data_IF_564319200244
#
_entry.id   IF_564319200244
#
_cell.length_a   1.000
_cell.length_b   1.000
_cell.length_c   1.000
_cell.angle_alpha   90.00
_cell.angle_beta   90.00
_cell.angle_gamma   90.00
#
_symmetry.space_group_name_H-M   'P 1'
#
loop_
_entity.id
_entity.type
_entity.pdbx_description
1 polymer ?
#
# COMPACT_ATOMS: atom_id res chain seq x y z
N UNK A 1 1.48 11.57 79.17
CA UNK A 1 1.10 11.84 78.08
C UNK A 1 2.03 11.25 77.53
N UNK A 2 1.97 10.08 76.07
CA UNK A 2 2.74 10.46 74.78
C UNK A 2 2.38 9.11 74.51
N UNK A 3 1.81 9.04 73.72
CA UNK A 3 1.00 7.84 72.49
C UNK A 3 2.33 7.09 71.52
N UNK A 4 3.01 6.02 71.68
CA UNK A 4 3.97 5.48 70.88
C UNK A 4 2.62 4.39 70.04
N UNK A 5 2.29 4.57 68.51
CA UNK A 5 1.88 3.88 68.21
C UNK A 5 3.02 3.30 66.81
N UNK A 6 2.83 1.87 67.31
CA UNK A 6 3.80 0.91 66.23
C UNK A 6 2.83 0.43 64.94
N UNK A 7 3.11 1.03 63.60
CA UNK A 7 2.40 0.24 62.37
C UNK A 7 3.04 -0.64 62.36
N UNK A 8 2.29 -1.86 62.68
CA UNK A 8 2.92 -2.91 61.69
C UNK A 8 2.93 -2.65 59.89
N UNK A 9 3.91 -2.62 59.32
CA UNK A 9 3.77 -2.38 57.76
C UNK A 9 3.69 -3.92 57.18
N UNK A 10 3.09 -4.56 57.09
CA UNK A 10 2.57 -6.21 56.53
C UNK A 10 3.10 -5.81 54.86
N UNK A 11 4.09 -5.91 54.84
CA UNK A 11 4.47 -6.44 52.97
C UNK A 11 3.43 -7.49 51.84
N UNK A 12 2.23 -6.96 52.01
CA UNK A 12 1.59 -8.18 50.69
C UNK A 12 2.39 -8.43 49.56
N UNK A 13 3.29 -8.92 49.36
CA UNK A 13 4.09 -9.84 48.50
C UNK A 13 2.49 -10.20 47.21
N UNK A 14 1.70 -9.23 46.83
CA UNK A 14 0.85 -9.69 45.79
C UNK A 14 1.83 -10.16 44.40
N UNK A 15 1.82 -11.97 44.53
CA UNK A 15 2.68 -12.78 43.21
C UNK A 15 1.52 -12.59 42.19
N UNK A 16 1.62 -11.29 41.30
CA UNK A 16 0.93 -11.21 40.22
C UNK A 16 1.26 -12.76 39.07
N UNK A 17 0.14 -14.02 39.51
CA UNK A 17 0.67 -14.79 38.21
C UNK A 17 -0.06 -13.96 37.03
N UNK A 18 1.32 -14.74 36.18
CA UNK A 18 0.96 -14.07 34.57
C UNK A 18 0.19 -15.43 34.26
N UNK A 19 -1.16 -15.42 34.34
CA UNK A 19 -2.01 -16.33 33.43
C UNK A 19 -1.21 -16.03 32.25
N UNK A 20 -0.71 -17.30 31.52
CA UNK A 20 -0.62 -17.21 29.91
C UNK A 20 -2.22 -17.02 29.33
N UNK A 21 -2.23 -15.51 29.14
CA UNK A 21 -3.24 -15.43 28.56
C UNK A 21 -3.78 -15.73 27.38
N UNK A 22 -5.17 -16.71 27.39
CA UNK A 22 -5.91 -17.17 26.11
C UNK A 22 -5.36 -15.95 24.80
N UNK A 23 -5.18 -16.44 23.72
CA UNK A 23 -5.00 -16.02 22.32
C UNK A 23 -6.17 -14.83 22.69
N UNK A 24 -5.85 -13.63 21.85
CA UNK A 24 -6.89 -12.62 21.63
C UNK A 24 -7.82 -13.08 20.87
N UNK A 25 -9.16 -12.79 21.01
CA UNK A 25 -10.32 -13.23 20.34
C UNK A 25 -10.69 -11.89 19.60
N UNK A 26 -10.52 -12.32 18.38
CA UNK A 26 -10.95 -11.67 16.87
C UNK A 26 -12.23 -11.90 16.37
N UNK A 27 -13.19 -10.97 16.18
CA UNK A 27 -14.45 -11.17 15.89
C UNK A 27 -14.93 -10.21 15.31
N UNK A 28 -15.63 -11.03 13.98
CA UNK A 28 -16.41 -9.96 13.18
C UNK A 28 -18.14 -10.00 14.21
N UNK A 29 -18.42 -8.65 14.57
CA UNK A 29 -19.86 -8.44 14.76
C UNK A 29 -20.85 -7.34 14.07
N UNK A 30 -21.78 -7.65 14.23
CA UNK A 30 -22.92 -6.68 13.38
C UNK A 30 -23.28 -6.00 14.46
N UNK A 31 -23.67 -4.14 13.57
CA UNK A 31 -23.69 -3.07 14.13
C UNK A 31 -25.01 -2.49 14.80
N UNK A 32 -25.42 -2.00 15.74
CA UNK A 32 -27.29 -1.88 15.38
C UNK A 32 -27.65 -0.97 14.24
N UNK A 33 -26.85 -0.19 13.85
CA UNK A 33 -27.16 0.68 12.34
C UNK A 33 -27.31 -0.30 11.07
N UNK A 34 -26.94 -1.78 11.28
CA UNK A 34 -26.81 -2.50 9.98
C UNK A 34 -25.32 -2.52 9.33
N UNK A 35 -24.51 -2.26 9.78
CA UNK A 35 -22.96 -2.15 9.85
C UNK A 35 -22.33 -3.44 10.72
N UNK A 36 -21.12 -3.33 10.23
CA UNK A 36 -20.12 -4.30 10.88
C UNK A 36 -18.95 -3.37 11.62
N UNK A 37 -18.19 -4.21 13.03
CA UNK A 37 -17.29 -3.59 13.31
C UNK A 37 -16.79 -5.26 14.21
N UNK A 38 -15.02 -5.23 13.62
CA UNK A 38 -13.89 -6.12 14.12
C UNK A 38 -13.69 -5.68 16.04
N UNK A 39 -13.54 -6.65 16.42
CA UNK A 39 -13.46 -6.61 18.03
C UNK A 39 -12.43 -7.59 18.27
N UNK A 40 -11.43 -7.14 18.84
CA UNK A 40 -10.19 -7.57 19.32
C UNK A 40 -10.52 -7.73 20.72
N UNK A 41 -10.59 -8.88 21.13
CA UNK A 41 -10.69 -8.79 23.15
C UNK A 41 -12.07 -8.55 23.61
N UNK A 42 -12.87 -8.09 22.69
CA UNK A 42 -14.30 -7.45 22.61
C UNK A 42 -14.31 -6.19 22.83
N UNK A 43 -12.85 -5.31 22.23
CA UNK A 43 -12.89 -3.87 21.99
C UNK A 43 -13.04 -3.49 20.92
N UNK A 44 -13.64 -2.83 20.00
CA UNK A 44 -13.99 -1.66 18.46
C UNK A 44 -12.25 -1.99 18.36
N UNK A 45 -12.06 -2.67 17.30
CA UNK A 45 -10.50 -2.28 16.35
C UNK A 45 -11.17 -2.18 15.06
N UNK A 46 -10.51 -1.13 14.59
CA UNK A 46 -10.38 -0.41 13.12
C UNK A 46 -9.31 -0.77 12.61
N UNK A 47 -9.06 -1.54 11.63
CA UNK A 47 -7.76 -1.51 10.67
C UNK A 47 -7.07 -0.08 10.05
N UNK A 48 -6.06 -0.13 11.02
CA UNK A 48 -5.32 1.48 10.04
C UNK A 48 -3.94 0.67 9.70
N UNK A 49 -3.65 0.06 8.92
CA UNK A 49 -2.40 -0.69 7.83
C UNK A 49 -1.96 -0.02 7.32
N UNK A 50 -0.54 -0.87 6.92
CA UNK A 50 0.48 -0.98 6.48
C UNK A 50 0.79 -1.77 6.19
N UNK A 51 2.41 -1.64 5.34
CA UNK A 51 3.65 -2.70 5.47
C UNK A 51 4.29 -2.27 6.05
N UNK A 52 5.34 -3.32 6.11
CA UNK A 52 6.35 -3.75 7.40
C UNK A 52 7.36 -2.61 7.59
N UNK A 53 8.03 -1.93 6.42
CA UNK A 53 9.03 -1.19 6.66
C UNK A 53 8.89 0.31 7.49
N UNK A 54 9.56 0.61 7.88
CA UNK A 54 9.69 1.78 8.38
C UNK A 54 8.21 1.56 9.95
N UNK A 55 8.35 0.73 10.82
CA UNK A 55 7.22 0.26 11.57
C UNK A 55 7.09 1.21 12.64
N UNK A 56 8.42 2.43 13.41
CA UNK A 56 8.12 2.88 14.28
C UNK A 56 7.55 4.21 13.43
N UNK A 57 7.62 4.67 11.91
CA UNK A 57 7.38 5.34 11.66
C UNK A 57 5.24 5.37 11.27
N UNK A 58 5.35 3.96 11.41
CA UNK A 58 4.05 3.72 10.50
C UNK A 58 2.92 3.80 12.38
N UNK A 59 3.43 3.48 13.10
CA UNK A 59 2.56 3.38 14.73
C UNK A 59 2.62 5.16 15.07
N UNK A 60 4.19 5.67 15.10
CA UNK A 60 3.50 7.27 15.34
C UNK A 60 2.66 7.92 14.51
N UNK A 61 3.04 7.54 12.82
CA UNK A 61 1.82 7.82 12.19
C UNK A 61 0.23 7.41 12.52
N UNK A 62 0.22 6.67 13.94
CA UNK A 62 -1.13 6.03 14.57
C UNK A 62 -1.72 4.79 13.29
N UNK A 63 -0.70 4.37 12.63
CA UNK A 63 -0.95 3.11 12.54
C UNK A 63 -1.17 1.82 13.26
N UNK A 64 -1.68 0.75 13.08
CA UNK A 64 -1.86 -0.63 13.89
C UNK A 64 -1.88 -1.88 13.65
N UNK A 65 -1.51 -2.19 12.22
CA UNK A 65 -1.72 -3.32 11.78
C UNK A 65 -0.90 -3.35 10.67
N UNK A 66 0.01 -4.31 10.24
CA UNK A 66 0.21 -5.24 9.06
C UNK A 66 -0.24 -5.87 8.10
N UNK A 67 0.09 -5.84 7.04
CA UNK A 67 -0.20 -7.12 6.18
C UNK A 67 0.78 -7.75 5.59
N UNK A 68 1.00 -9.29 5.56
CA UNK A 68 1.89 -10.12 5.15
C UNK A 68 1.22 -10.97 3.66
N UNK A 69 2.43 -11.89 2.71
CA UNK A 69 1.95 -12.01 1.80
C UNK A 69 2.94 -13.95 1.83
N UNK A 70 3.13 -14.55 3.22
CA UNK A 70 3.77 -15.24 3.26
C UNK A 70 4.62 -15.67 4.52
N UNK A 71 5.23 -16.76 4.88
CA UNK A 71 5.59 -16.77 6.45
C UNK A 71 7.32 -16.00 6.31
N UNK A 72 7.66 -15.59 7.79
CA UNK A 72 8.78 -14.92 7.69
C UNK A 72 8.88 -13.30 8.55
N UNK A 73 7.51 -12.96 8.97
CA UNK A 73 7.63 -12.17 9.88
C UNK A 73 7.69 -12.52 11.46
N UNK A 74 8.42 -11.30 12.50
CA UNK A 74 8.98 -11.55 13.68
C UNK A 74 7.45 -10.98 14.35
N UNK A 75 6.92 -11.79 14.68
CA UNK A 75 5.64 -11.66 14.95
C UNK A 75 5.73 -10.99 16.61
N UNK A 76 6.54 -11.74 17.51
CA UNK A 76 6.72 -10.99 19.00
C UNK A 76 7.40 -9.62 18.83
N UNK A 77 8.06 -9.23 17.80
CA UNK A 77 8.26 -7.55 17.25
C UNK A 77 7.17 -6.57 17.26
N UNK A 78 6.08 -7.34 16.57
CA UNK A 78 5.34 -6.96 16.03
C UNK A 78 4.35 -6.61 17.06
N UNK A 79 4.26 -7.85 18.21
CA UNK A 79 3.36 -7.82 19.39
C UNK A 79 3.78 -7.01 20.32
N UNK A 80 5.32 -6.51 20.54
CA UNK A 80 5.59 -5.62 21.65
C UNK A 80 5.50 -3.90 21.07
N UNK A 81 5.45 -3.99 19.78
CA UNK A 81 5.10 -2.58 19.53
C UNK A 81 3.32 -2.56 18.94
N UNK A 82 2.76 -3.46 19.56
CA UNK A 82 1.46 -2.96 19.59
C UNK A 82 0.83 -3.40 18.37
N UNK A 83 1.75 -4.22 16.70
CA UNK A 83 0.78 -4.36 15.44
C UNK A 83 0.28 -5.56 15.82
N UNK A 84 -0.73 -5.42 15.18
CA UNK A 84 -1.78 -6.36 14.23
C UNK A 84 -0.98 -7.34 13.26
N UNK A 85 -1.77 -8.20 12.72
CA UNK A 85 -1.05 -8.81 11.35
C UNK A 85 -2.00 -9.72 10.70
N UNK A 86 -2.64 -9.03 9.39
CA UNK A 86 -3.24 -9.74 8.35
C UNK A 86 -2.34 -10.49 8.16
N UNK A 87 -2.27 -12.25 8.59
CA UNK A 87 -1.64 -13.01 8.04
C UNK A 87 -1.48 -13.78 6.84
N UNK A 88 -0.64 -12.77 5.54
CA UNK A 88 -1.16 -13.85 4.42
C UNK A 88 -0.77 -15.28 3.91
N UNK A 89 -1.98 -16.34 4.07
CA UNK A 89 -1.60 -17.40 3.73
C UNK A 89 -1.10 -17.80 2.03
N UNK A 90 -0.22 -18.40 2.23
CA UNK A 90 0.08 -19.39 0.39
C UNK A 90 -0.26 -20.03 -0.09
N UNK A 91 -1.12 -19.25 -1.02
CA UNK A 91 -2.41 -20.34 -2.03
C UNK A 91 -1.76 -19.51 -3.25
N UNK A 92 -1.58 -20.84 -3.89
CA UNK A 92 -1.03 -20.75 -5.44
C UNK A 92 -1.92 -20.08 -6.42
N UNK A 93 -1.02 -19.76 -7.69
CA UNK A 93 -2.07 -18.86 -8.73
C UNK A 93 -1.72 -19.58 -9.84
N UNK A 94 -3.09 -19.80 -10.66
CA UNK A 94 -2.87 -20.22 -12.00
C UNK A 94 -1.82 -19.73 -12.95
N UNK A 95 -2.07 -18.25 -12.58
CA UNK A 95 -1.06 -17.54 -13.55
C UNK A 95 0.92 -17.89 -13.34
N UNK A 96 0.59 -18.51 -12.06
CA UNK A 96 2.25 -19.13 -11.81
C UNK A 96 2.22 -20.64 -12.28
N UNK A 97 1.55 -21.30 -12.90
CA UNK A 97 1.35 -22.45 -13.09
C UNK A 97 0.95 -22.99 -11.94
N UNK A 98 0.40 -22.82 -11.25
CA UNK A 98 -0.53 -23.96 -9.84
C UNK A 98 -1.57 -24.50 -11.03
N UNK A 99 -1.66 -25.70 -10.76
CA UNK A 99 -2.74 -26.56 -11.45
C UNK A 99 -3.67 -26.87 -9.77
N UNK A 100 -5.00 -26.68 -10.00
CA UNK A 100 -5.98 -26.74 -9.21
C UNK A 100 -6.67 -28.42 -9.90
N UNK A 101 -6.32 -28.60 -11.31
CA UNK A 101 -6.81 -29.87 -11.76
C UNK A 101 -5.72 -30.75 -10.71
N UNK A 102 -4.91 -30.90 -10.43
CA UNK A 102 -3.81 -31.88 -9.29
C UNK A 102 -4.34 -31.74 -7.76
N UNK A 103 -4.92 -33.03 -7.84
CA UNK A 103 -5.67 -33.43 -6.45
C UNK A 103 -4.33 -33.43 -5.39
N UNK A 104 -3.32 -33.81 -5.40
CA UNK A 104 -2.14 -34.23 -5.06
C UNK A 104 -1.17 -32.71 -4.30
N UNK A 105 -1.54 -31.74 -4.97
CA UNK A 105 -0.84 -30.48 -5.25
C UNK A 105 -1.84 -29.65 -3.85
N UNK A 106 -3.17 -29.52 -4.88
CA UNK A 106 -4.07 -29.23 -3.89
C UNK A 106 -4.04 -29.84 -2.52
N UNK A 107 -4.03 -30.61 -2.18
CA UNK A 107 -3.96 -31.45 -0.77
C UNK A 107 -2.80 -31.12 -0.06
N UNK A 108 -1.36 -30.91 -1.00
CA UNK A 108 -0.51 -30.61 -0.16
C UNK A 108 -0.06 -29.14 0.37
N UNK A 109 -0.92 -28.33 -0.89
CA UNK A 109 -1.37 -26.65 -0.07
C UNK A 109 -1.88 -26.80 1.27
N UNK A 110 -3.10 -27.82 1.09
CA UNK A 110 -3.88 -27.44 1.65
C UNK A 110 -3.78 -28.02 3.14
N UNK A 111 -2.42 -28.74 3.36
CA UNK A 111 -1.71 -29.19 4.73
C UNK A 111 -0.71 -28.24 5.02
N UNK A 112 0.17 -27.48 3.83
CA UNK A 112 0.67 -26.39 4.02
C UNK A 112 -0.12 -25.20 4.96
N UNK A 113 -0.92 -25.09 4.40
CA UNK A 113 -1.71 -23.79 5.17
C UNK A 113 -2.28 -24.33 6.43
N UNK A 114 -2.95 -25.15 6.75
CA UNK A 114 -3.40 -25.59 7.79
C UNK A 114 -2.72 -26.08 8.75
N UNK A 115 -1.18 -26.64 8.43
CA UNK A 115 -0.25 -26.50 9.24
C UNK A 115 0.69 -25.35 9.87
N UNK A 116 0.78 -24.42 8.96
CA UNK A 116 0.74 -23.05 9.74
C UNK A 116 -0.31 -22.02 10.22
N UNK A 117 -1.37 -22.42 10.17
CA UNK A 117 -2.43 -21.50 11.10
C UNK A 117 -2.30 -22.36 12.11
N UNK A 118 -2.00 -23.43 12.61
CA UNK A 118 -1.75 -24.72 14.22
C UNK A 118 -1.04 -24.23 14.37
N UNK A 119 0.13 -23.89 13.69
CA UNK A 119 1.45 -23.32 14.93
C UNK A 119 1.30 -21.77 15.02
N UNK A 120 0.18 -21.05 14.52
CA UNK A 120 0.55 -19.65 14.88
C UNK A 120 -0.58 -18.96 15.48
N UNK A 121 -1.80 -19.67 15.34
CA UNK A 121 -3.23 -19.33 15.32
C UNK A 121 -3.13 -18.92 17.01
N UNK A 122 -2.34 -19.22 18.07
CA UNK A 122 -2.29 -18.42 19.36
C UNK A 122 -1.44 -17.49 19.61
N UNK A 123 -0.68 -16.86 18.65
CA UNK A 123 -0.14 -15.82 18.24
C UNK A 123 -0.76 -14.73 18.70
N UNK A 124 -0.53 -13.67 19.65
CA UNK A 124 -1.45 -12.13 19.60
C UNK A 124 -1.26 -11.31 19.26
N UNK A 125 -0.25 -11.10 17.96
CA UNK A 125 -0.37 -10.23 16.54
C UNK A 125 -1.35 -10.67 15.70
N UNK A 126 -1.57 -11.56 15.43
CA UNK A 126 -2.71 -12.02 14.61
C UNK A 126 -3.87 -11.71 15.08
N UNK A 127 -4.30 -11.11 13.85
CA UNK A 127 -5.59 -10.24 13.50
C UNK A 127 -6.53 -11.63 12.78
N UNK A 128 -6.40 -11.69 11.78
CA UNK A 128 -7.05 -12.57 10.44
C UNK A 128 -5.91 -13.57 9.97
N UNK A 129 -6.79 -14.04 8.87
CA UNK A 129 -6.21 -14.98 7.87
C UNK A 129 -6.10 -14.95 6.23
N UNK A 130 -5.85 -13.99 5.82
CA UNK A 130 -5.80 -14.13 4.05
C UNK A 130 -5.11 -15.41 3.29
N UNK A 131 -6.59 -15.93 2.81
CA UNK A 131 -6.20 -17.11 1.76
C UNK A 131 -6.02 -16.23 0.33
N UNK A 132 -4.62 -16.02 0.36
CA UNK A 132 -4.24 -15.82 -1.28
C UNK A 132 -4.14 -13.92 -0.76
N UNK A 133 -3.35 -13.71 -1.88
CA UNK A 133 -3.38 -12.26 -3.08
C UNK A 133 -3.77 -12.71 -4.43
N UNK A 134 -4.84 -11.98 -4.74
CA UNK A 134 -5.50 -12.19 -6.21
C UNK A 134 -4.85 -13.24 -6.81
N UNK A 135 -5.05 -14.33 -6.06
CA UNK A 135 -5.17 -15.63 -6.95
C UNK A 135 -5.88 -15.44 -8.09
N UNK A 136 -7.17 -14.90 -8.57
CA UNK A 136 -8.12 -15.30 -9.29
C UNK A 136 -7.70 -14.14 -10.31
N UNK A 137 -6.56 -13.20 -10.40
CA UNK A 137 -5.53 -12.51 -11.65
C UNK A 137 -5.41 -13.54 -12.75
N UNK A 138 -5.83 -13.11 -13.72
CA UNK A 138 -5.62 -13.46 -15.19
C UNK A 138 -5.63 -15.17 -15.11
N UNK A 139 -7.15 -15.75 -14.42
CA UNK A 139 -7.24 -16.99 -14.69
C UNK A 139 -8.14 -17.28 -15.18
N UNK A 140 -7.95 -18.42 -16.34
CA UNK A 140 -8.96 -18.62 -16.99
C UNK A 140 -10.04 -19.09 -16.27
N UNK A 141 -12.04 -19.04 -16.44
CA UNK A 141 -13.34 -19.18 -15.79
C UNK A 141 -12.57 -20.78 -14.91
N UNK A 142 -12.19 -21.71 -15.49
CA UNK A 142 -12.85 -23.58 -15.30
C UNK A 142 -11.71 -23.35 -14.05
N UNK A 143 -9.90 -22.68 -14.22
CA UNK A 143 -9.27 -22.56 -13.36
C UNK A 143 -10.01 -21.62 -12.14
N UNK A 144 -10.24 -20.54 -12.04
CA UNK A 144 -10.98 -19.89 -11.08
C UNK A 144 -12.18 -20.49 -10.46
N UNK A 145 -13.19 -21.49 -10.69
CA UNK A 145 -14.15 -22.30 -10.14
C UNK A 145 -13.45 -23.23 -9.22
N UNK A 146 -12.54 -23.85 -9.54
CA UNK A 146 -11.82 -25.04 -9.04
C UNK A 146 -11.08 -24.11 -7.30
N UNK A 147 -10.08 -23.51 -8.01
CA UNK A 147 -9.69 -22.51 -6.99
C UNK A 147 -10.51 -21.81 -5.88
N UNK A 148 -11.73 -21.53 -6.15
CA UNK A 148 -12.82 -20.93 -5.04
C UNK A 148 -13.61 -22.29 -4.38
N UNK A 149 -13.49 -23.47 -5.26
CA UNK A 149 -14.03 -24.61 -4.72
C UNK A 149 -12.57 -25.18 -3.57
N UNK A 150 -11.26 -24.73 -3.80
CA UNK A 150 -10.09 -24.75 -2.73
C UNK A 150 -10.03 -23.85 -2.15
N UNK A 151 -10.40 -22.63 -2.11
CA UNK A 151 -10.21 -21.53 -0.69
C UNK A 151 -11.46 -21.90 0.15
N UNK A 152 -12.81 -22.33 -0.25
CA UNK A 152 -14.12 -22.75 0.65
C UNK A 152 -13.65 -23.99 1.73
N UNK A 153 -12.73 -24.74 0.81
CA UNK A 153 -12.84 -25.88 1.91
C UNK A 153 -11.55 -25.61 2.73
N UNK A 154 -10.89 -24.74 2.04
CA UNK A 154 -9.57 -24.45 3.35
C UNK A 154 -10.23 -23.40 4.54
N UNK A 155 -11.25 -22.60 4.08
CA UNK A 155 -11.66 -21.62 5.07
C UNK A 155 -12.94 -22.40 5.96
N UNK A 156 -13.50 -23.18 5.33
CA UNK A 156 -13.89 -24.33 6.65
C UNK A 156 -12.91 -24.76 7.24
N UNK A 157 -12.01 -25.49 7.09
CA UNK A 157 -11.61 -26.28 8.00
C UNK A 157 -10.30 -25.09 8.73
N UNK A 158 -9.45 -24.27 8.38
CA UNK A 158 -9.30 -23.34 9.25
C UNK A 158 -10.34 -23.06 10.56
N UNK A 159 -11.54 -23.09 10.30
CA UNK A 159 -12.72 -22.18 11.21
C UNK A 159 -12.78 -23.24 12.33
N UNK A 160 -12.28 -24.52 11.79
CA UNK A 160 -12.40 -25.87 12.97
C UNK A 160 -11.53 -25.93 14.03
N UNK A 161 -10.38 -25.62 13.29
CA UNK A 161 -8.40 -25.18 14.07
C UNK A 161 -8.62 -23.99 14.67
N UNK A 162 -9.15 -22.83 14.17
CA UNK A 162 -8.88 -21.42 14.83
C UNK A 162 -10.33 -21.10 14.56
N UNK A 163 -10.92 -20.88 15.59
CA UNK A 163 -12.16 -20.31 16.42
C UNK A 163 -12.25 -19.10 16.24
N UNK A 164 -10.94 -17.94 16.77
CA UNK A 164 -10.48 -16.91 17.38
C UNK A 164 -9.95 -16.08 16.51
N UNK A 165 -9.78 -16.08 14.60
CA UNK A 165 -9.27 -15.09 13.94
C UNK A 165 -10.20 -15.12 12.43
N UNK A 166 -11.01 -14.30 12.27
CA UNK A 166 -11.63 -14.38 10.89
C UNK A 166 -10.79 -15.00 9.78
N UNK A 167 -11.48 -15.42 8.70
CA UNK A 167 -10.73 -15.98 7.57
C UNK A 167 -11.49 -14.81 5.92
N UNK A 168 -10.67 -14.71 5.49
CA UNK A 168 -10.54 -13.67 4.20
C UNK A 168 -9.86 -14.30 2.81
N UNK A 169 -10.36 -13.93 1.81
CA UNK A 169 -9.57 -14.13 0.42
C UNK A 169 -9.53 -12.44 0.01
N UNK A 170 -8.80 -12.28 -0.68
CA UNK A 170 -8.10 -10.84 -1.21
C UNK A 170 -7.92 -10.95 -2.90
N UNK A 171 -9.51 -10.44 -3.40
CA UNK A 171 -9.44 -9.83 -4.47
C UNK A 171 -8.90 -8.59 -5.27
N UNK A 172 -8.49 -9.01 -6.62
CA UNK A 172 -8.41 -7.60 -7.43
C UNK A 172 -9.26 -6.77 -7.78
N UNK A 173 -9.99 -5.81 -7.19
CA UNK A 173 -11.16 -5.26 -7.30
C UNK A 173 -12.23 -5.85 -7.01
N UNK A 174 -13.74 -5.50 -7.58
CA UNK A 174 -14.76 -6.14 -7.25
C UNK A 174 -15.24 -6.89 -8.70
N UNK A 175 -15.05 -6.95 -9.65
CA UNK A 175 -15.37 -7.68 -10.83
C UNK A 175 -15.33 -9.06 -10.60
N UNK A 176 -14.68 -9.61 -9.26
CA UNK A 176 -15.35 -11.20 -9.23
C UNK A 176 -16.31 -11.44 -7.66
N UNK A 177 -16.68 -10.66 -6.88
CA UNK A 177 -17.53 -10.08 -6.46
C UNK A 177 -18.36 -11.36 -6.46
N UNK A 178 -19.52 -11.45 -7.51
CA UNK A 178 -20.31 -12.64 -7.36
C UNK A 178 -19.91 -14.17 -7.69
N UNK A 179 -18.75 -14.37 -7.93
CA UNK A 179 -18.09 -15.73 -7.98
C UNK A 179 -17.98 -16.52 -6.36
N UNK A 180 -17.28 -14.90 -5.98
CA UNK A 180 -16.58 -15.56 -4.74
C UNK A 180 -18.09 -15.26 -3.74
N UNK A 181 -19.23 -14.37 -3.91
CA UNK A 181 -20.77 -14.66 -2.74
C UNK A 181 -21.32 -16.07 -3.27
N UNK A 182 -21.11 -17.04 -4.28
CA UNK A 182 -21.95 -18.01 -4.52
C UNK A 182 -20.64 -19.29 -4.46
N UNK A 183 -19.45 -19.29 -4.27
CA UNK A 183 -18.24 -20.23 -4.09
C UNK A 183 -17.97 -20.17 -2.83
N UNK A 184 -17.57 -19.12 -2.42
CA UNK A 184 -16.93 -19.04 -0.98
C UNK A 184 -17.84 -18.94 0.24
N UNK A 185 -18.56 -19.38 0.82
CA UNK A 185 -19.85 -18.37 1.71
C UNK A 185 -19.21 -18.66 3.40
N UNK A 186 -17.95 -19.51 3.42
CA UNK A 186 -17.69 -19.76 5.00
C UNK A 186 -16.62 -18.49 4.78
N UNK A 187 -16.07 -18.06 4.01
CA UNK A 187 -15.55 -16.57 4.13
C UNK A 187 -16.05 -15.57 5.23
N UNK A 188 -15.81 -15.25 6.34
CA UNK A 188 -16.21 -13.49 7.21
C UNK A 188 -16.22 -12.41 6.58
N UNK A 189 -15.13 -12.22 5.91
CA UNK A 189 -15.01 -11.12 4.92
C UNK A 189 -14.36 -11.25 3.59
N UNK A 190 -14.33 -10.06 3.19
CA UNK A 190 -13.91 -9.75 1.92
C UNK A 190 -12.34 -8.54 2.02
N UNK A 191 -11.12 -9.04 1.22
CA UNK A 191 -10.08 -8.13 0.86
C UNK A 191 -10.67 -7.61 -0.17
N UNK A 192 -10.40 -6.53 -0.51
CA UNK A 192 -10.25 -5.72 -1.73
C UNK A 192 -9.11 -4.82 -1.77
N UNK A 193 -8.12 -5.39 -3.07
CA UNK A 193 -7.19 -4.46 -3.98
C UNK A 193 -7.66 -3.22 -4.75
N UNK A 194 -7.91 -2.08 -3.94
CA UNK A 194 -8.09 -0.96 -5.32
C UNK A 194 -7.71 0.26 -5.24
N UNK A 195 -7.30 0.68 -6.48
CA UNK A 195 -6.32 2.18 -6.32
C UNK A 195 -7.33 3.00 -6.62
N UNK A 196 -7.56 3.57 -8.37
CA UNK A 196 -8.44 4.79 -8.43
C UNK A 196 -9.92 3.95 -8.35
N UNK A 197 -10.27 3.21 -8.04
CA UNK A 197 -11.32 2.59 -8.03
C UNK A 197 -12.05 2.67 -6.34
N UNK A 198 -11.01 3.11 -5.39
CA UNK A 198 -11.16 3.96 -4.49
C UNK A 198 -12.75 4.80 -4.16
N UNK A 199 -12.68 5.90 -5.08
CA UNK A 199 -13.72 6.92 -5.23
C UNK A 199 -14.75 6.28 -6.16
N UNK A 200 -15.14 5.03 -5.75
CA UNK A 200 -16.09 4.43 -6.40
C UNK A 200 -16.19 3.19 -5.59
N UNK A 201 -15.47 2.16 -4.34
CA UNK A 201 -15.75 1.37 -3.78
C UNK A 201 -17.23 0.58 -3.45
N UNK A 202 -18.16 2.35 -2.24
CA UNK A 202 -19.00 1.63 -2.27
C UNK A 202 -20.03 1.28 -3.04
N UNK A 203 -20.45 2.05 -3.98
CA UNK A 203 -21.29 2.22 -5.27
C UNK A 203 -20.91 0.70 -5.52
N UNK A 204 -19.21 0.28 -5.77
CA UNK A 204 -19.41 -1.05 -6.51
C UNK A 204 -19.49 -2.10 -5.98
N UNK A 205 -19.45 -1.99 -5.11
CA UNK A 205 -20.03 -3.03 -3.59
C UNK A 205 -21.74 -3.20 -3.80
N UNK A 206 -22.09 -2.30 -3.63
CA UNK A 206 -23.46 -1.97 -3.77
C UNK A 206 -23.90 -2.50 -5.03
N UNK A 207 -23.46 -2.42 -6.07
CA UNK A 207 -24.00 -2.66 -7.31
C UNK A 207 -23.61 -4.41 -7.69
N UNK A 208 -22.70 -4.83 -7.17
CA UNK A 208 -22.45 -6.50 -6.45
C UNK A 208 -23.61 -6.87 -5.83
N UNK A 209 -24.55 -6.19 -5.41
CA UNK A 209 -25.24 -6.86 -3.78
C UNK A 209 -24.02 -7.27 -3.10
N UNK A 210 -22.82 -7.01 -2.90
CA UNK A 210 -22.06 -7.58 -1.60
C UNK A 210 -22.72 -7.18 -0.16
N UNK A 211 -22.91 -7.87 0.69
CA UNK A 211 -23.76 -8.13 1.95
C UNK A 211 -23.11 -7.78 3.33
N UNK A 212 -21.68 -9.04 2.90
CA UNK A 212 -20.99 -9.10 4.07
C UNK A 212 -19.90 -7.70 4.32
N UNK A 213 -18.97 -7.83 5.22
CA UNK A 213 -17.83 -6.91 5.69
C UNK A 213 -16.74 -7.17 4.66
N UNK A 214 -16.19 -5.91 4.68
CA UNK A 214 -15.15 -5.71 3.51
C UNK A 214 -13.61 -5.07 4.47
N UNK A 215 -12.57 -6.04 3.86
CA UNK A 215 -11.62 -4.87 4.11
C UNK A 215 -10.64 -4.55 2.65
N UNK A 216 -10.12 -2.95 2.88
CA UNK A 216 -9.61 -2.43 1.86
C UNK A 216 -8.17 -3.13 1.85
N UNK A 217 -7.61 -3.94 1.59
CA UNK A 217 -6.56 -4.73 1.67
C UNK A 217 -5.64 -4.48 1.20
N UNK A 218 -5.46 -3.47 0.54
CA UNK A 218 -4.24 -2.19 -0.62
C UNK A 218 -5.04 -1.58 -1.04
N UNK A 219 -4.68 -0.07 -1.16
CA UNK A 219 -4.96 0.92 -2.21
C UNK A 219 -3.64 1.83 -1.62
N UNK A 220 -3.40 2.88 -2.91
CA UNK A 220 -2.80 3.71 -3.21
C UNK A 220 -2.64 4.71 -4.10
N UNK A 221 -1.62 5.13 -4.42
CA UNK A 221 -2.24 6.29 -5.82
C UNK A 221 -3.03 5.63 -6.94
N UNK A 222 -3.12 6.32 -8.03
CA UNK A 222 -3.67 5.83 -9.07
C UNK A 222 -2.37 4.86 -9.92
N UNK A 223 -3.32 3.72 -10.36
CA UNK A 223 -2.68 2.44 -10.83
C UNK A 223 -2.17 2.98 -12.16
N UNK A 224 -0.87 2.43 -12.96
CA UNK A 224 -0.29 3.07 -13.59
C UNK A 224 -0.81 3.11 -15.27
N UNK A 225 -1.84 1.76 -15.05
CA UNK A 225 -2.90 1.67 -15.76
C UNK A 225 -3.99 2.62 -15.96
N UNK A 226 -4.13 3.39 -14.78
CA UNK A 226 -5.38 4.13 -14.89
C UNK A 226 -5.06 5.71 -15.12
N UNK A 227 -4.14 5.79 -15.47
CA UNK A 227 -3.58 7.22 -15.56
C UNK A 227 -3.63 7.98 -17.01
N UNK A 228 -3.81 9.17 -17.35
CA UNK A 228 -3.12 9.51 -19.10
C UNK A 228 -1.94 8.96 -19.36
N UNK A 229 -1.78 8.57 -20.46
CA UNK A 229 -0.57 8.11 -21.24
C UNK A 229 -0.02 9.32 -22.30
N UNK A 230 1.34 9.55 -21.91
CA UNK A 230 1.62 10.36 -23.57
C UNK A 230 0.98 9.58 -24.96
N UNK A 231 1.12 10.35 -26.15
CA UNK A 231 1.19 9.72 -27.55
C UNK A 231 2.06 8.60 -27.79
N UNK A 232 2.99 9.24 -26.93
CA UNK A 232 4.09 7.34 -27.27
C UNK A 232 3.55 6.56 -26.31
N UNK A 233 2.81 6.55 -25.27
CA UNK A 233 2.46 5.37 -24.93
C UNK A 233 2.96 5.26 -23.59
N UNK A 234 3.16 6.48 -22.69
CA UNK A 234 4.37 6.63 -21.34
C UNK A 234 3.36 6.65 -20.27
N UNK A 235 3.05 6.12 -19.05
CA UNK A 235 2.13 6.44 -18.47
C UNK A 235 2.70 7.95 -17.33
N UNK A 236 1.97 8.58 -17.27
CA UNK A 236 1.75 10.12 -16.83
C UNK A 236 2.04 9.91 -15.33
N UNK A 237 2.88 10.19 -14.40
CA UNK A 237 3.16 9.88 -12.90
C UNK A 237 2.15 11.01 -12.00
N UNK A 238 1.85 10.64 -11.74
CA UNK A 238 0.77 11.90 -10.65
C UNK A 238 2.34 12.31 -9.82
N UNK A 239 2.07 13.72 -8.84
CA UNK A 239 3.40 14.12 -8.21
C UNK A 239 2.70 13.71 -6.84
N UNK A 240 4.14 13.34 -5.93
CA UNK A 240 3.62 13.56 -4.49
C UNK A 240 2.54 14.16 -4.03
N UNK A 241 2.38 14.86 -4.20
CA UNK A 241 0.95 16.41 -3.95
C UNK A 241 -0.27 15.85 -4.14
N UNK A 242 -0.21 15.47 -5.23
CA UNK A 242 -1.71 14.48 -6.09
C UNK A 242 -2.48 13.27 -5.36
N UNK A 243 -0.75 12.40 -5.04
CA UNK A 243 -0.82 11.71 -5.05
C UNK A 243 -1.27 11.53 -3.54
N UNK A 244 -0.83 12.63 -2.56
CA UNK A 244 -0.82 12.83 -0.97
C UNK A 244 -2.71 13.19 -1.01
N UNK A 245 -2.98 13.99 -1.88
CA UNK A 245 -4.88 14.52 -1.94
C UNK A 245 -5.06 13.27 -2.08
N UNK A 246 -5.07 12.42 -3.26
CA UNK A 246 -6.00 11.53 -3.67
C UNK A 246 -6.21 10.20 -2.21
N UNK A 247 -4.98 10.03 -1.81
CA UNK A 247 -4.82 9.39 -0.57
C UNK A 247 -5.72 9.80 0.39
N UNK A 248 -5.51 11.13 0.67
CA UNK A 248 -6.53 11.22 1.93
C UNK A 248 -8.40 11.22 1.27
N UNK A 249 -8.51 11.78 0.16
CA UNK A 249 -9.67 11.66 -0.60
C UNK A 249 -10.21 9.72 -0.54
N UNK A 250 -9.31 8.96 -1.36
CA UNK A 250 -10.10 8.17 -1.20
C UNK A 250 -9.99 7.13 0.20
N UNK A 251 -9.60 7.52 1.18
CA UNK A 251 -9.47 7.17 2.19
C UNK A 251 -10.95 7.54 3.04
N UNK A 252 -11.68 8.84 2.88
CA UNK A 252 -12.98 9.31 3.58
C UNK A 252 -13.86 8.75 2.83
N UNK A 253 -13.49 8.49 1.33
CA UNK A 253 -14.84 7.55 0.72
C UNK A 253 -15.11 6.21 0.72
N UNK A 254 -13.62 5.55 0.67
CA UNK A 254 -14.42 4.31 0.83
C UNK A 254 -13.80 3.51 2.34
N UNK A 255 -13.33 4.06 3.27
CA UNK A 255 -12.78 3.67 4.29
C UNK A 255 -13.44 4.11 5.91
N UNK A 256 -13.24 5.07 5.91
CA UNK A 256 -13.49 5.77 7.33
C UNK A 256 -14.86 5.99 8.05
N UNK A 257 -15.94 5.76 7.10
CA UNK A 257 -17.43 6.31 7.38
C UNK A 257 -18.06 4.97 6.77
N UNK A 258 -17.35 3.43 6.13
CA UNK A 258 -17.95 3.14 5.54
C UNK A 258 -18.74 1.99 6.36
N UNK A 259 -19.96 1.67 6.56
CA UNK A 259 -20.48 1.03 7.88
C UNK A 259 -19.94 -0.58 7.76
N UNK A 260 -19.50 -1.21 6.68
CA UNK A 260 -19.21 -2.83 6.32
C UNK A 260 -17.70 -2.54 5.82
N UNK A 261 -17.26 -1.39 6.24
CA UNK A 261 -15.54 -1.16 6.28
C UNK A 261 -15.07 -1.89 7.82
N UNK A 262 -14.20 -2.58 7.58
CA UNK A 262 -13.45 -2.59 8.67
C UNK A 262 -11.84 -2.10 8.97
N UNK A 263 -11.49 -1.50 7.92
CA UNK A 263 -10.53 -0.71 8.04
C UNK A 263 -9.44 -0.86 6.49
N UNK A 264 -8.70 -0.66 6.36
CA UNK A 264 -7.71 -0.46 5.01
C UNK A 264 -6.46 -1.26 5.14
N UNK A 265 -5.53 -0.97 4.44
CA UNK A 265 -3.88 -1.50 4.69
C UNK A 265 -3.39 -0.46 3.08
N UNK A 266 -2.85 0.50 3.82
CA UNK A 266 -2.03 1.43 2.56
C UNK A 266 -0.91 1.13 2.11
N UNK A 267 -0.58 1.43 0.74
CA UNK A 267 0.00 0.53 -0.03
C UNK A 267 0.87 1.84 -1.13
N UNK A 268 2.37 2.07 -1.14
CA UNK A 268 3.27 1.10 -0.49
C UNK A 268 3.64 2.44 1.07
N UNK A 269 3.24 1.19 1.82
CA UNK A 269 4.24 1.70 3.09
C UNK A 269 5.52 1.19 3.20
N UNK A 270 6.62 2.25 2.39
CA UNK A 270 7.34 2.06 2.24
C UNK A 270 8.41 2.57 0.90
N UNK A 271 9.42 1.95 0.13
CA UNK A 271 9.80 2.34 -1.35
C UNK A 271 10.06 0.80 -1.99
N UNK A 272 9.30 0.82 -3.45
CA UNK A 272 9.50 -0.63 -4.29
C UNK A 272 9.86 0.21 -5.60
N UNK A 273 11.11 -0.12 -6.23
CA UNK A 273 10.81 0.07 -8.12
C UNK A 273 9.58 -0.38 -8.46
N UNK A 274 8.80 0.29 -8.85
CA UNK A 274 7.39 -0.49 -9.66
C UNK A 274 7.06 0.62 -10.98
N UNK A 275 7.19 0.72 -12.05
CA UNK A 275 7.26 1.41 -13.27
C UNK A 275 8.18 2.68 -12.72
N UNK A 276 8.41 3.08 -11.63
CA UNK A 276 9.26 4.56 -11.61
C UNK A 276 9.49 4.29 -9.64
N UNK A 277 10.85 4.33 -9.72
CA UNK A 277 11.08 4.56 -8.26
C UNK A 277 10.00 5.56 -6.93
N UNK A 278 9.64 6.44 -7.92
CA UNK A 278 8.45 7.13 -7.25
C UNK A 278 6.76 6.95 -7.15
N UNK A 279 6.46 5.84 -7.96
CA UNK A 279 4.85 5.43 -7.82
C UNK A 279 4.33 5.31 -6.80
N UNK A 280 4.30 4.06 -6.51
CA UNK A 280 3.26 3.78 -5.02
C UNK A 280 4.18 4.04 -3.70
N UNK A 281 5.74 3.93 -3.66
CA UNK A 281 6.68 4.64 -2.88
C UNK A 281 6.08 4.98 -1.59
N UNK A 282 5.16 5.53 -0.52
CA UNK A 282 5.38 6.68 0.19
C UNK A 282 6.62 7.13 0.83
N UNK A 283 7.17 6.36 0.57
CA UNK A 283 8.86 6.57 0.72
C UNK A 283 10.25 7.30 -0.42
N UNK A 284 10.78 8.10 -0.50
CA UNK A 284 11.65 7.80 -1.48
C UNK A 284 12.61 6.89 -1.32
N UNK A 285 13.62 6.60 -2.08
CA UNK A 285 14.54 5.20 -2.05
C UNK A 285 15.61 5.74 -0.98
N UNK A 286 15.89 6.83 -0.71
CA UNK A 286 16.58 7.74 0.39
C UNK A 286 15.87 7.47 1.76
N UNK A 287 15.00 6.96 2.22
CA UNK A 287 13.96 6.89 3.19
C UNK A 287 13.58 7.97 3.65
N UNK A 288 13.48 9.16 2.97
CA UNK A 288 12.15 10.42 3.02
C UNK A 288 11.07 10.21 2.97
N UNK A 289 10.12 10.46 4.12
CA UNK A 289 8.62 10.15 3.77
C UNK A 289 8.31 11.47 2.73
N UNK A 290 7.02 11.13 2.50
CA UNK A 290 6.28 11.82 1.47
C UNK A 290 5.07 12.37 1.95
N UNK A 291 4.49 13.17 1.32
CA UNK A 291 2.78 13.55 1.95
C UNK A 291 1.76 13.08 2.00
N UNK A 292 1.76 11.84 1.33
CA UNK A 292 1.05 10.45 1.34
C UNK A 292 1.31 10.00 2.73
N UNK A 293 2.20 9.93 3.62
CA UNK A 293 2.23 9.85 4.90
C UNK A 293 1.98 10.40 5.72
N UNK A 294 1.81 11.86 5.67
CA UNK A 294 1.52 12.80 6.15
C UNK A 294 -0.11 12.85 6.06
N UNK A 295 -0.89 12.54 5.22
CA UNK A 295 -2.30 12.27 4.79
C UNK A 295 -2.78 10.96 5.26
N UNK A 296 -1.92 10.25 5.66
CA UNK A 296 -2.78 8.84 6.60
C UNK A 296 -2.17 9.43 7.74
N UNK A 297 -1.30 10.13 8.38
CA UNK A 297 -1.37 10.30 9.59
C UNK A 297 -2.58 11.06 9.97
N UNK A 298 -3.11 11.99 9.14
CA UNK A 298 -4.27 12.76 9.45
C UNK A 298 -5.09 11.82 9.18
N UNK A 299 -5.85 10.94 8.83
CA UNK A 299 -6.34 10.09 7.83
C UNK A 299 -6.90 9.37 9.30
N UNK A 300 -6.11 8.59 9.75
CA UNK A 300 -5.69 8.03 11.26
C UNK A 300 -5.84 8.42 12.82
N UNK A 301 -5.46 9.91 12.59
CA UNK A 301 -5.33 10.34 13.77
C UNK A 301 -6.67 11.72 14.09
N UNK A 302 -6.94 12.20 13.02
CA UNK A 302 -7.50 13.28 13.33
C UNK A 302 -6.77 14.29 12.96
N UNK A 303 -5.07 14.70 12.80
CA UNK A 303 -4.43 15.42 13.15
C UNK A 303 -2.93 15.38 12.18
N UNK A 304 -2.61 16.50 11.69
CA UNK A 304 -1.34 16.79 10.59
C UNK A 304 -0.78 16.67 11.41
N UNK A 305 0.64 15.70 11.10
CA UNK A 305 2.25 15.88 11.66
C UNK A 305 2.29 16.85 11.79
N UNK A 306 3.55 17.56 13.22
CA UNK A 306 3.90 19.11 13.47
C UNK A 306 4.45 19.53 12.51
N UNK A 307 5.46 18.59 11.59
CA UNK A 307 5.98 18.91 10.77
C UNK A 307 5.37 18.30 8.84
N UNK A 308 5.24 18.94 8.10
CA UNK A 308 4.15 18.24 7.22
C UNK A 308 5.21 18.23 5.84
N UNK A 309 5.30 17.40 4.86
CA UNK A 309 6.12 17.11 3.90
C UNK A 309 5.72 18.62 2.92
N UNK A 310 6.95 18.97 2.24
CA UNK A 310 7.08 19.41 0.90
C UNK A 310 5.61 19.39 0.40
N UNK A 311 5.13 20.45 -0.56
CA UNK A 311 4.37 20.48 -1.67
C UNK A 311 4.52 20.84 -3.02
N UNK A 312 4.65 20.29 -4.07
CA UNK A 312 4.61 20.89 -5.55
C UNK A 312 3.46 21.75 -6.01
N UNK A 313 3.64 22.50 -6.16
CA UNK A 313 2.46 23.76 -6.28
C UNK A 313 1.62 23.60 -7.49
N UNK A 314 0.53 24.17 -7.86
CA UNK A 314 -0.52 24.35 -8.63
C UNK A 314 -0.22 24.27 -9.84
N UNK A 315 0.09 23.71 -10.82
CA UNK A 315 0.82 24.24 -11.93
C UNK A 315 2.11 23.15 -12.42
N UNK A 316 2.07 22.56 -14.02
CA UNK A 316 3.03 21.78 -14.31
C UNK A 316 4.32 22.22 -14.33
N UNK A 317 4.88 21.03 -14.06
CA UNK A 317 6.60 21.02 -14.26
C UNK A 317 6.49 21.51 -15.65
N UNK A 318 7.37 22.21 -15.61
CA UNK A 318 7.24 23.39 -16.66
C UNK A 318 8.75 23.05 -17.07
N UNK A 319 8.74 22.75 -18.63
CA UNK A 319 10.08 22.37 -19.18
C UNK A 319 9.99 23.46 -20.88
N UNK A 320 11.06 23.79 -21.55
CA UNK A 320 11.10 24.64 -22.23
C UNK A 320 12.51 24.32 -22.88
N UNK A 321 12.31 23.94 -24.06
CA UNK A 321 13.58 23.83 -25.19
C UNK A 321 14.41 25.29 -25.07
N UNK A 322 15.72 24.88 -25.03
CA UNK A 322 16.97 25.88 -25.27
C UNK A 322 17.31 26.14 -26.61
N UNK A 323 17.77 24.49 -27.05
CA UNK A 323 18.34 24.15 -28.37
C UNK A 323 17.46 23.09 -28.73
N UNK A 324 17.22 22.68 -30.11
CA UNK A 324 17.17 21.28 -30.48
C UNK A 324 15.64 20.90 -30.22
N UNK A 325 14.46 21.37 -30.99
CA UNK A 325 13.08 21.82 -30.77
C UNK A 325 12.69 20.52 -32.07
N UNK A 326 11.91 19.45 -31.28
CA UNK A 326 10.22 20.04 -31.86
C UNK A 326 9.16 19.53 -30.76
N UNK A 327 8.95 20.83 -29.89
CA UNK A 327 8.46 20.80 -28.82
C UNK A 327 6.87 20.57 -28.56
N UNK A 328 6.69 19.46 -29.50
CA UNK A 328 4.89 18.91 -29.46
C UNK A 328 5.09 17.81 -28.56
N UNK A 329 4.22 17.83 -27.38
CA UNK A 329 3.90 17.08 -26.58
C UNK A 329 4.86 16.21 -25.22
N UNK A 330 6.47 17.08 -25.51
CA UNK A 330 7.25 16.75 -25.16
C UNK A 330 8.25 15.61 -25.64
N UNK A 331 8.61 15.74 -27.21
CA UNK A 331 9.02 15.24 -27.96
C UNK A 331 10.53 16.01 -27.99
N UNK A 332 11.99 15.76 -28.26
CA UNK A 332 12.95 16.33 -28.63
C UNK A 332 14.05 15.64 -29.15
N UNK A 333 15.11 16.53 -29.91
CA UNK A 333 16.06 16.05 -30.75
C UNK A 333 17.66 15.44 -29.46
N UNK A 334 17.92 14.46 -30.09
CA UNK A 334 19.14 14.22 -29.35
C UNK A 334 20.24 15.59 -28.77
N UNK A 335 20.88 15.42 -27.75
CA UNK A 335 21.49 16.45 -27.24
C UNK A 335 21.02 17.84 -27.02
N UNK A 336 19.36 17.65 -27.06
CA UNK A 336 18.73 19.42 -27.25
C UNK A 336 19.09 19.23 -25.54
N UNK A 337 18.82 20.40 -25.26
CA UNK A 337 19.00 21.40 -23.50
C UNK A 337 17.87 21.73 -23.43
N UNK A 338 17.33 21.27 -21.99
CA UNK A 338 15.95 21.73 -21.75
C UNK A 338 16.19 22.60 -20.09
N UNK A 339 15.60 24.09 -20.32
CA UNK A 339 15.28 24.48 -19.26
C UNK A 339 13.64 23.78 -18.35
N UNK A 340 14.23 23.72 -17.40
CA UNK A 340 13.07 22.92 -15.91
C UNK A 340 12.77 23.56 -15.41
N UNK A 341 11.18 23.54 -14.51
CA UNK A 341 10.79 24.72 -13.39
C UNK A 341 9.90 23.67 -12.98
N UNK A 342 10.06 23.61 -11.58
CA UNK A 342 9.30 23.33 -10.68
C UNK A 342 8.43 24.70 -9.74
N UNK A 343 6.97 24.49 -8.92
CA UNK A 343 7.04 24.87 -8.05
C UNK A 343 6.95 24.25 -6.86
N UNK A 344 7.75 24.45 -5.74
CA UNK A 344 7.68 23.86 -4.35
C UNK A 344 7.38 25.19 -3.39
N UNK A 345 6.34 24.48 -2.15
CA UNK A 345 6.48 25.35 -1.09
C UNK A 345 6.51 24.07 0.09
N UNK A 346 7.00 24.73 1.63
CA UNK A 346 6.46 24.05 2.79
C UNK A 346 5.82 24.03 3.36
N UNK A 347 4.67 23.87 3.90
CA UNK A 347 3.80 24.21 4.35
C UNK A 347 3.87 24.47 5.53
N UNK A 348 4.76 24.33 6.15
CA UNK A 348 5.55 25.29 7.43
C UNK A 348 6.46 26.11 7.66
N UNK A 349 6.55 26.43 6.15
CA UNK A 349 7.55 27.63 6.13
C UNK A 349 8.69 27.59 5.52
N UNK A 350 8.98 26.40 5.77
CA UNK A 350 11.04 25.86 5.84
C UNK A 350 11.47 25.94 4.17
N UNK A 351 12.75 26.83 4.38
CA UNK A 351 13.84 26.08 3.37
C UNK A 351 13.78 25.20 2.60
N UNK A 352 13.27 25.07 1.14
CA UNK A 352 13.73 23.43 0.45
C UNK A 352 14.43 23.68 -0.51
N UNK A 353 15.46 22.42 -0.06
CA UNK A 353 16.50 21.92 -1.14
C UNK A 353 15.83 21.15 -2.14
N UNK A 354 15.96 21.43 -3.41
CA UNK A 354 15.59 20.81 -5.00
C UNK A 354 16.66 20.37 -5.66
N UNK A 355 15.84 19.25 -5.63
CA UNK A 355 17.28 18.24 -6.65
C UNK A 355 16.33 17.80 -7.52
N UNK A 356 17.65 17.39 -8.81
CA UNK A 356 16.76 17.29 -10.17
C UNK A 356 17.85 16.13 -10.42
N UNK A 357 16.94 14.88 -11.68
CA UNK A 357 17.52 13.93 -12.43
C UNK A 357 17.29 13.16 -13.50
N UNK A 358 17.73 12.88 -14.74
CA UNK A 358 17.39 12.31 -15.84
C UNK A 358 17.55 11.29 -15.56
N UNK A 359 16.83 9.99 -16.08
CA UNK A 359 16.55 8.55 -15.87
C UNK A 359 15.93 8.18 -17.51
N UNK A 360 16.54 6.95 -17.85
CA UNK A 360 15.87 5.69 -18.77
C UNK A 360 14.59 5.79 -18.20
N UNK A 361 13.83 5.81 -18.83
CA UNK A 361 12.17 5.43 -18.95
C UNK A 361 12.07 4.22 -18.67
N UNK A 362 11.76 3.81 -18.17
CA UNK A 362 11.08 1.57 -17.90
C UNK A 362 9.81 1.77 -17.53
N UNK A 363 9.12 2.83 -17.80
CA UNK A 363 7.46 2.28 -16.97
C UNK A 363 6.68 2.05 -18.16
N UNK A 364 6.70 1.52 -19.49
CA UNK A 364 6.41 0.86 -20.81
C UNK A 364 6.58 -0.73 -20.52
N UNK A 365 7.51 -1.01 -19.61
CA UNK A 365 7.75 -2.08 -19.35
C UNK A 365 6.48 -3.27 -19.09
N UNK A 366 6.03 -4.60 -19.51
CA UNK A 366 5.03 -5.47 -19.50
C UNK A 366 4.78 -6.22 -18.22
N UNK A 367 5.66 -5.98 -17.03
CA UNK A 367 5.30 -6.23 -15.42
C UNK A 367 3.93 -6.21 -14.73
N UNK A 368 3.75 -7.19 -14.24
CA UNK A 368 2.71 -6.68 -13.51
C UNK A 368 1.79 -7.36 -12.09
N UNK A 369 1.47 -6.49 -11.45
CA UNK A 369 1.10 -7.34 -9.98
C UNK A 369 2.37 -7.88 -8.92
N UNK A 370 3.23 -6.79 -8.72
CA UNK A 370 3.81 -6.69 -7.86
C UNK A 370 5.32 -8.14 -8.49
N UNK A 371 5.49 -8.11 -10.00
CA UNK A 371 6.78 -8.74 -10.54
C UNK A 371 7.86 -7.60 -10.10
N UNK A 372 9.20 -8.19 -10.24
CA UNK A 372 10.46 -7.42 -9.85
C UNK A 372 10.66 -7.07 -11.08
N UNK A 373 10.64 -5.49 -11.25
CA UNK A 373 10.84 -4.49 -12.17
C UNK A 373 12.28 -4.43 -11.99
N UNK A 374 13.67 -3.80 -12.77
CA UNK A 374 14.82 -3.28 -13.38
C UNK A 374 14.70 -1.94 -12.59
N UNK A 375 15.32 -1.39 -11.64
CA UNK A 375 15.59 -0.34 -11.16
C UNK A 375 16.66 0.73 -12.01
N UNK A 376 15.92 2.10 -12.31
CA UNK A 376 16.57 2.91 -13.44
C UNK A 376 17.35 4.19 -12.60
N UNK A 377 18.75 4.05 -12.90
CA UNK A 377 20.29 4.82 -12.19
C UNK A 377 20.04 6.69 -12.92
N UNK A 378 20.19 7.18 -12.12
CA UNK A 378 20.55 8.69 -12.78
C UNK A 378 21.65 9.00 -13.71
N UNK A 379 21.16 9.65 -15.10
CA UNK A 379 22.10 9.87 -16.07
C UNK A 379 23.20 10.77 -15.81
N UNK A 380 24.45 10.53 -15.02
CA UNK A 380 25.64 11.06 -14.70
C UNK A 380 26.01 12.43 -16.28
N UNK A 381 26.38 13.69 -15.24
CA UNK A 381 26.12 14.51 -16.11
C UNK A 381 25.11 15.33 -17.06
N UNK A 382 24.16 15.18 -16.78
CA UNK A 382 22.61 15.31 -17.56
C UNK A 382 22.40 16.53 -16.99
N UNK A 383 22.19 16.67 -15.78
CA UNK A 383 22.27 18.04 -15.07
C UNK A 383 23.02 18.97 -15.43
N UNK A 384 22.86 19.93 -16.33
CA UNK A 384 23.92 20.78 -15.93
C UNK A 384 24.33 21.96 -15.21
N UNK A 385 23.31 22.54 -14.78
CA UNK A 385 22.94 23.27 -13.92
C UNK A 385 21.38 23.07 -13.16
N UNK A 386 21.38 23.50 -11.45
CA UNK A 386 20.36 23.52 -10.77
C UNK A 386 20.27 24.85 -9.93
N UNK A 387 19.49 26.40 -9.77
CA UNK A 387 18.95 26.71 -8.60
C UNK A 387 18.14 26.88 -8.38
N UNK A 388 17.89 26.79 -7.50
CA UNK A 388 16.51 27.28 -6.77
C UNK A 388 15.83 26.15 -7.04
N UNK A 389 14.28 26.96 -8.07
CA UNK A 389 13.29 25.97 -8.41
C UNK A 389 13.46 25.11 -9.85
N UNK A 390 14.77 25.68 -10.60
CA UNK A 390 14.67 25.57 -11.69
C UNK A 390 16.55 24.84 -11.84
N UNK A 391 16.68 24.19 -13.31
CA UNK A 391 17.44 23.40 -13.74
C UNK A 391 17.61 23.09 -15.40
N UNK A 392 19.01 23.55 -15.60
CA UNK A 392 19.17 23.02 -16.87
C UNK A 392 19.71 21.66 -17.75
N UNK A 393 18.85 20.56 -18.21
CA UNK A 393 18.90 19.34 -18.47
C UNK A 393 19.66 19.23 -19.75
N UNK A 394 20.58 18.56 -20.17
CA UNK A 394 20.89 18.07 -21.56
C UNK A 394 20.34 16.79 -21.47
N UNK A 395 19.87 16.40 -22.84
CA UNK A 395 19.39 14.89 -22.98
C UNK A 395 20.54 13.90 -23.65
N UNK A 396 20.39 13.25 -23.84
CA UNK A 396 21.33 11.89 -24.13
C UNK A 396 21.34 12.24 -25.67
N UNK A 397 22.41 11.90 -26.32
CA UNK A 397 22.09 11.80 -28.15
C UNK A 397 21.62 10.47 -28.31
N UNK A 398 21.76 8.97 -27.70
CA UNK A 398 21.08 7.77 -27.90
C UNK A 398 19.18 8.67 -27.66
N UNK A 399 18.64 8.20 -29.26
CA UNK A 399 17.31 8.14 -29.19
C UNK A 399 16.29 6.99 -27.64
N UNK A 400 15.48 7.61 -27.78
CA UNK A 400 14.88 6.56 -26.26
C UNK A 400 13.91 7.48 -25.69
N UNK A 401 13.18 6.63 -24.57
CA UNK A 401 12.40 7.08 -23.56
C UNK A 401 13.33 7.84 -22.40
N UNK A 402 12.84 8.83 -21.87
CA UNK A 402 13.44 8.98 -20.41
C UNK A 402 12.53 10.01 -19.80
N UNK A 403 12.71 10.30 -18.50
CA UNK A 403 11.93 10.80 -17.36
C UNK A 403 12.70 11.46 -16.68
N UNK A 404 12.40 12.90 -16.66
CA UNK A 404 13.01 13.80 -15.40
C UNK A 404 12.13 14.03 -14.57
N UNK A 405 12.87 13.78 -13.30
CA UNK A 405 12.85 13.98 -12.33
C UNK A 405 12.87 15.00 -10.98
N UNK A 406 12.07 15.44 -10.43
CA UNK A 406 12.55 16.91 -9.13
C UNK A 406 12.40 16.16 -7.74
N UNK A 407 12.89 16.14 -7.25
CA UNK A 407 12.83 16.26 -5.61
C UNK A 407 12.79 17.69 -4.52
N UNK A 408 11.62 17.61 -3.88
CA UNK A 408 12.04 19.40 -3.07
C UNK A 408 12.21 18.66 -1.65
N UNK A 409 12.98 18.92 -0.36
CA UNK A 409 13.39 18.24 0.28
C UNK A 409 13.24 19.05 1.64
N UNK A 410 12.55 19.13 2.57
CA UNK A 410 12.46 20.03 3.86
C UNK A 410 13.66 19.71 4.59
N UNK A 411 14.06 20.45 5.59
CA UNK A 411 15.17 20.19 6.79
C UNK A 411 15.06 19.04 7.51
N UNK A 412 14.03 18.68 7.52
CA UNK A 412 13.32 17.40 8.49
C UNK A 412 13.64 16.01 7.74
N UNK A 413 13.86 16.07 6.89
CA UNK A 413 13.93 14.85 6.02
C UNK A 413 12.47 14.41 5.07
N UNK A 414 11.94 15.39 4.92
CA UNK A 414 10.28 14.94 3.88
C UNK A 414 10.95 15.66 2.71
N UNK A 415 9.55 14.93 1.80
CA UNK A 415 10.10 15.02 0.18
C UNK A 415 8.49 15.21 -0.57
N UNK A 416 8.54 16.32 -1.07
CA UNK A 416 7.88 15.97 -2.52
C UNK A 416 8.45 15.50 -3.84
N UNK A 417 7.92 14.93 -4.88
CA UNK A 417 8.12 14.91 -6.20
C UNK A 417 7.49 14.79 -7.19
N UNK A 418 7.74 15.12 -7.97
CA UNK A 418 7.26 15.22 -9.71
C UNK A 418 8.03 15.04 -10.67
N UNK A 419 7.78 14.64 -12.12
CA UNK A 419 8.06 14.29 -13.04
C UNK A 419 7.64 14.51 -14.25
N UNK A 420 8.20 14.30 -15.73
CA UNK A 420 7.68 14.58 -16.70
C UNK A 420 8.44 13.39 -18.00
N UNK A 421 7.65 12.38 -18.41
CA UNK A 421 8.37 11.53 -19.28
C UNK A 421 8.40 12.60 -20.64
N UNK A 422 9.69 12.44 -21.48
CA UNK A 422 10.54 12.98 -22.69
C UNK A 422 10.72 11.81 -23.28
N UNK A 423 10.63 11.80 -24.58
CA UNK A 423 11.25 11.34 -25.65
C UNK A 423 12.19 11.91 -26.66
N UNK A 424 13.15 11.34 -26.92
CA UNK A 424 14.36 11.79 -27.66
C UNK A 424 14.40 10.79 -28.88
N UNK A 425 14.21 11.40 -30.01
CA UNK A 425 14.01 11.17 -31.12
C UNK A 425 14.49 11.98 -32.22
N UNK A 426 14.98 11.21 -33.51
CA UNK A 426 15.66 12.07 -34.33
C UNK A 426 14.48 12.74 -35.36
N UNK A 427 14.91 13.60 -35.93
CA UNK A 427 14.01 15.09 -36.69
C UNK A 427 13.62 13.67 -37.71
N UNK A 428 11.91 13.63 -38.25
CA UNK A 428 12.02 12.73 -38.67
C UNK A 428 12.31 13.64 -40.41
N UNK A 429 13.02 12.69 -41.28
CA UNK A 429 13.70 12.87 -42.66
C UNK A 429 12.75 14.21 -43.78
#
# INVERSE_FOLDING_TARGET
MSFSRLLALGCAFAASLLCAGQPPAVRIAPTPNGGYQLLRDGKPYFIKGGGRRYLDQLVAAGGNSIRTYGAGDDLDSLHKLGVTVQFGLPIGKPRHGFNYSDPARVASQREQVLSLVARLKHHPAILLWALGNESELAAAEPDRLKLWAALEDLAKAIRQIDPHHPVITVLAGTSRLAEVKQHCPSLDAIGINTYAGMLKLPEALAAAGWEKPYIVTEFGPRGHWEVAKTPWGLPIEDSSTEKADFYLKAYEHAVKSQPRCLGSYVFLWGQKQEKTHTWYGMFLPDGSPTGAVDSMTYAWTGKWPANRAPRTGPGKFAITPLSGATGDENVFQPGAKLRCKVSASDPDGDPLKIAWDLRIDVSDNPSQGGDREPDSSPIGGAVLSATGEEAVIQLPQQPGNYRIFVYAHDPAGKAATANVPIQVRAPSS
#
